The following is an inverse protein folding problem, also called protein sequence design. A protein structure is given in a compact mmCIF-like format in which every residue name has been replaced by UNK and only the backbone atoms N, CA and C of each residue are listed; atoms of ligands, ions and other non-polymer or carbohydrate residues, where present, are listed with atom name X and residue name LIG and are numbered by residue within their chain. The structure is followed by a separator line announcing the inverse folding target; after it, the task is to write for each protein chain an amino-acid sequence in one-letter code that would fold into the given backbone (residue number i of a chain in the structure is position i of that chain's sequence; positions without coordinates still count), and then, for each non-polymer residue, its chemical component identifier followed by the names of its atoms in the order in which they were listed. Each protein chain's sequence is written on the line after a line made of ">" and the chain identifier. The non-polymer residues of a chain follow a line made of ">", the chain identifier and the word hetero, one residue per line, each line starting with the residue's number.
data_IF_472835316276
#
_entry.id   IF_472835316276
#
_cell.length_a   1.000
_cell.length_b   1.000
_cell.length_c   1.000
_cell.angle_alpha   90.00
_cell.angle_beta   90.00
_cell.angle_gamma   90.00
#
_symmetry.space_group_name_H-M   'P 1'
#
loop_
_entity.id
_entity.type
_entity.pdbx_description
1 polymer ?
#
# COMPACT_ATOMS: atom_id res chain seq x y z
N UNK A 1 -4.03 -3.65 -1.89
CA UNK A 1 -3.07 -4.62 -1.28
C UNK A 1 -3.94 -4.70 -0.48
N UNK A 2 -3.40 -6.55 0.20
CA UNK A 2 -4.43 -7.07 0.88
C UNK A 2 -3.21 -7.48 2.33
N UNK A 3 -4.02 -6.54 3.53
CA UNK A 3 -3.08 -7.44 4.89
C UNK A 3 -3.78 -8.37 5.62
N UNK A 4 -2.83 -9.11 6.34
CA UNK A 4 -3.89 -10.34 7.06
C UNK A 4 -2.66 -9.78 8.92
N UNK A 5 -3.88 -9.55 9.43
CA UNK A 5 -3.32 -10.33 10.99
C UNK A 5 -3.23 -11.70 11.33
N UNK A 6 -2.50 -12.41 11.39
CA UNK A 6 -1.76 -13.27 11.80
C UNK A 6 -2.31 -13.64 13.88
N UNK A 7 -2.02 -12.71 14.27
CA UNK A 7 -2.07 -12.68 16.33
C UNK A 7 -3.59 -12.32 16.66
N UNK A 8 -3.42 -12.84 18.03
CA UNK A 8 -4.88 -13.28 18.71
C UNK A 8 -5.32 -11.81 19.44
N UNK A 9 -4.55 -10.57 18.76
CA UNK A 9 -5.08 -9.30 19.47
C UNK A 9 -5.35 -9.00 17.87
N UNK A 10 -6.39 -7.43 17.89
CA UNK A 10 -6.44 -6.73 17.12
C UNK A 10 -5.17 -6.10 16.86
N UNK A 11 -4.75 -5.17 15.91
CA UNK A 11 -3.67 -4.69 15.32
C UNK A 11 -3.84 -3.46 14.77
N UNK A 12 -3.36 -2.26 15.22
CA UNK A 12 -3.63 -0.91 14.47
C UNK A 12 -2.04 -0.94 13.23
N UNK A 13 -2.89 -0.79 12.50
CA UNK A 13 -1.22 -0.29 11.25
C UNK A 13 -1.36 0.82 10.44
N UNK A 14 -0.43 1.47 9.97
CA UNK A 14 -0.07 2.84 9.39
C UNK A 14 0.49 2.13 8.31
N UNK A 15 -0.49 2.90 7.01
CA UNK A 15 0.07 2.76 6.07
C UNK A 15 0.32 3.96 5.26
N UNK A 16 1.81 4.05 4.66
CA UNK A 16 2.28 5.38 3.61
C UNK A 16 2.32 4.49 2.36
N UNK A 17 1.67 5.31 1.03
CA UNK A 17 2.20 4.85 -0.15
C UNK A 17 3.33 6.04 -0.34
N UNK A 18 4.31 5.47 -1.38
CA UNK A 18 5.65 6.18 -1.53
C UNK A 18 5.30 6.55 -2.91
N UNK A 19 5.96 8.12 -3.26
CA UNK A 19 5.82 8.48 -4.72
C UNK A 19 6.32 7.61 -5.92
N UNK A 20 5.89 7.43 -7.01
CA UNK A 20 6.65 6.82 -8.09
C UNK A 20 6.91 7.35 -8.88
N UNK A 21 7.41 7.72 -9.91
CA UNK A 21 7.98 8.02 -11.23
C UNK A 21 6.51 8.10 -12.39
N UNK A 22 5.93 8.86 -12.88
CA UNK A 22 5.13 8.11 -14.14
C UNK A 22 3.46 8.16 -13.10
N UNK A 23 3.50 8.31 -12.15
CA UNK A 23 2.05 8.29 -11.52
C UNK A 23 1.63 9.92 -10.38
N UNK A 24 0.29 9.95 -10.76
CA UNK A 24 -0.60 10.82 -9.87
C UNK A 24 -1.14 10.35 -8.69
N UNK A 25 -1.28 10.68 -7.47
CA UNK A 25 -2.39 9.81 -6.88
C UNK A 25 -3.44 11.11 -6.34
N UNK A 26 -4.68 9.96 -6.53
CA UNK A 26 -5.60 11.06 -5.93
C UNK A 26 -6.09 10.95 -4.52
N UNK A 27 -6.07 11.96 -3.70
CA UNK A 27 -6.32 11.64 -2.03
C UNK A 27 -5.04 11.39 -1.30
N UNK A 28 -5.57 10.79 -0.04
CA UNK A 28 -4.83 10.90 0.87
C UNK A 28 -4.00 9.72 0.98
N UNK A 29 -2.12 9.25 0.77
CA UNK A 29 -1.17 8.52 0.76
C UNK A 29 -1.39 7.89 2.33
N UNK A 30 -1.74 8.68 2.98
CA UNK A 30 -1.52 8.00 4.36
C UNK A 30 -2.68 7.32 4.87
N UNK A 31 -2.85 6.03 5.09
CA UNK A 31 -4.08 5.67 6.25
C UNK A 31 -4.00 4.82 7.02
N UNK A 32 -4.65 4.78 8.58
CA UNK A 32 -4.25 3.83 9.43
C UNK A 32 -5.73 3.05 9.73
N UNK A 33 -5.17 2.01 9.82
CA UNK A 33 -6.56 0.69 10.00
C UNK A 33 -5.86 -0.23 10.73
N UNK A 34 -7.55 -0.42 11.42
CA UNK A 34 -7.32 -1.85 12.40
C UNK A 34 -7.88 -3.14 12.22
N UNK A 35 -6.73 -3.89 11.79
CA UNK A 35 -6.62 -5.23 11.93
C UNK A 35 -7.26 -6.26 12.71
N UNK A 36 -8.64 -6.74 12.53
CA UNK A 36 -9.48 -7.68 13.82
C UNK A 36 -8.07 -8.79 13.90
N UNK A 37 -8.07 -9.65 15.01
CA UNK A 37 -7.21 -10.61 15.40
C UNK A 37 -7.64 -11.74 14.46
N UNK A 38 -6.34 -12.66 13.98
CA UNK A 38 -6.45 -13.22 12.89
C UNK A 38 -7.12 -13.30 11.43
N UNK A 39 -7.85 -11.65 11.35
CA UNK A 39 -8.49 -11.45 9.74
C UNK A 39 -7.53 -10.67 8.88
N UNK A 40 -8.29 -10.03 7.93
CA UNK A 40 -7.83 -9.54 6.61
C UNK A 40 -8.08 -8.06 6.47
N UNK A 41 -8.00 -6.97 6.16
CA UNK A 41 -8.38 -6.56 5.52
C UNK A 41 -7.56 -5.64 4.20
N UNK A 42 -8.46 -5.13 3.10
CA UNK A 42 -8.49 -4.75 1.78
C UNK A 42 -8.21 -3.33 1.79
N UNK A 43 -7.04 -2.45 1.27
CA UNK A 43 -7.03 -1.27 0.89
C UNK A 43 -6.02 -0.97 -1.02
N UNK A 44 -7.15 0.01 -0.74
CA UNK A 44 -7.05 0.30 -2.31
C UNK A 44 -6.69 1.76 -2.54
N UNK A 45 -5.63 2.50 -3.29
CA UNK A 45 -5.49 3.92 -3.89
C UNK A 45 -5.73 4.06 -4.97
N UNK A 46 -6.49 4.93 -5.65
CA UNK A 46 -6.53 5.34 -6.92
C UNK A 46 -5.26 6.16 -7.10
N UNK A 47 -4.81 5.62 -8.49
CA UNK A 47 -3.51 6.37 -9.21
C UNK A 47 -3.74 6.66 -10.41
N UNK A 48 -3.19 7.75 -10.90
CA UNK A 48 -3.18 8.13 -12.12
C UNK A 48 -2.12 7.93 -13.24
N UNK A 49 -1.94 7.37 -14.37
CA UNK A 49 -0.70 6.90 -14.50
C UNK A 49 -0.71 8.60 -15.75
N UNK A 50 0.14 9.27 -15.54
CA UNK A 50 0.81 10.47 -16.30
C UNK A 50 1.86 10.45 -17.52
N UNK A 51 2.95 9.20 -17.51
CA UNK A 51 3.46 8.63 -18.39
C UNK A 51 3.10 7.65 -19.11
N UNK A 52 3.43 6.94 -20.34
CA UNK A 52 3.15 5.40 -20.90
C UNK A 52 4.83 4.84 -20.76
N UNK A 53 4.62 3.52 -21.06
CA UNK A 53 5.75 2.58 -21.07
C UNK A 53 5.84 1.64 -19.66
N UNK A 54 6.87 0.87 -19.35
CA UNK A 54 6.95 0.20 -18.28
C UNK A 54 7.19 1.30 -16.55
N UNK A 55 6.39 1.48 -15.50
CA UNK A 55 6.85 2.13 -14.84
C UNK A 55 6.39 1.01 -13.94
N UNK A 56 7.84 1.83 -12.35
CA UNK A 56 7.29 1.13 -11.89
C UNK A 56 6.10 1.26 -10.72
N UNK A 57 5.33 0.60 -9.88
CA UNK A 57 4.32 0.76 -9.37
C UNK A 57 5.19 1.15 -7.98
N UNK A 58 4.12 2.34 -7.32
CA UNK A 58 4.69 2.69 -5.98
C UNK A 58 4.56 1.73 -4.80
N UNK A 59 5.94 1.45 -3.95
CA UNK A 59 6.08 1.08 -3.15
C UNK A 59 4.95 1.49 -1.61
N UNK A 60 4.43 0.67 -0.89
CA UNK A 60 3.87 0.92 0.23
C UNK A 60 4.66 0.66 1.65
N UNK A 61 4.76 1.76 2.37
CA UNK A 61 5.63 1.23 3.68
C UNK A 61 4.39 1.04 4.75
N UNK A 62 4.49 0.01 5.55
CA UNK A 62 3.65 -0.65 6.41
C UNK A 62 4.29 -0.76 7.53
N UNK A 63 3.58 -0.12 8.52
CA UNK A 63 4.00 0.03 10.02
C UNK A 63 3.44 -0.69 10.80
N UNK A 64 3.44 -1.71 11.59
CA UNK A 64 2.46 -1.88 13.06
C UNK A 64 3.41 -1.67 14.18
N UNK A 65 3.24 -0.54 15.50
CA UNK A 65 3.17 -0.24 16.50
C UNK A 65 3.59 -0.97 17.39
N UNK A 66 2.46 -1.90 17.63
CA UNK A 66 2.35 -3.43 18.77
C UNK A 66 3.08 -4.19 18.09
N UNK A 67 3.15 -4.72 16.91
CA UNK A 67 3.77 -6.07 16.86
C UNK A 67 5.20 -6.07 16.23
N UNK A 68 5.86 -4.83 16.48
CA UNK A 68 7.32 -5.10 16.06
C UNK A 68 8.01 -5.62 14.18
N UNK A 69 6.40 -4.88 13.52
CA UNK A 69 6.19 -5.51 11.94
C UNK A 69 7.34 -4.85 11.05
N UNK A 70 7.72 -5.80 10.20
CA UNK A 70 8.52 -5.74 9.15
C UNK A 70 8.01 -4.93 8.05
N UNK A 71 8.87 -4.07 7.37
CA UNK A 71 8.29 -3.40 6.42
C UNK A 71 8.13 -4.39 4.70
N UNK A 72 6.84 -4.65 4.32
CA UNK A 72 6.48 -5.17 3.31
C UNK A 72 6.78 -4.34 2.10
N UNK A 73 7.65 -4.16 1.45
CA UNK A 73 7.23 -3.45 0.01
C UNK A 73 6.88 -4.57 -1.17
N UNK A 74 5.64 -4.56 -1.36
CA UNK A 74 5.50 -4.51 -2.45
C UNK A 74 5.25 -3.58 -4.05
N UNK A 75 6.41 -4.13 -4.99
CA UNK A 75 7.14 -3.29 -5.92
C UNK A 75 6.80 -4.28 -7.29
N UNK A 76 5.87 -4.18 -8.15
CA UNK A 76 5.20 -4.78 -9.25
C UNK A 76 5.57 -3.94 -10.60
N UNK A 77 6.16 -4.09 -12.02
CA UNK A 77 5.75 -3.29 -13.18
C UNK A 77 4.59 -3.45 -13.71
N UNK A 78 3.90 -2.01 -14.06
CA UNK A 78 2.73 -1.98 -15.16
C UNK A 78 3.45 -1.13 -16.18
N UNK A 79 2.95 -2.05 -17.19
CA UNK A 79 2.81 -1.57 -18.93
C UNK A 79 1.28 -0.63 -18.69
N UNK A 80 1.88 0.50 -18.89
CA UNK A 80 0.97 1.93 -19.63
C UNK A 80 0.99 2.30 -20.58
N UNK A 81 -0.32 1.85 -21.40
CA UNK A 81 -0.26 2.33 -23.08
C UNK A 81 -0.73 3.62 -23.08
N UNK A 82 0.24 4.53 -24.55
CA UNK A 82 -0.28 5.79 -24.84
C UNK A 82 -1.61 6.03 -24.43
N UNK A 83 -1.91 7.29 -24.81
CA UNK A 83 -3.19 7.87 -25.05
C UNK A 83 -3.41 8.45 -26.17
#
# INVERSE_FOLDING_TARGET
>A
MQLKNFSGQPQEVALTVQDARGFVFSGDKAQTLALPPRGEARVAWQLVAHAAGELPLPSVRVAAPRAGAQVVTQSSLVHVLPF
#
